data_IF_017957967604
#
_entry.id   IF_017957967604
#
_cell.length_a   1.000
_cell.length_b   1.000
_cell.length_c   1.000
_cell.angle_alpha   90.00
_cell.angle_beta   90.00
_cell.angle_gamma   90.00
#
_symmetry.space_group_name_H-M   'P 1'
#
loop_
_entity.id
_entity.type
_entity.pdbx_description
1 polymer ?
#
# COMPACT_ATOMS: atom_id res chain seq x y z
N UNK A 1 -5.47 5.73 -9.01
CA UNK A 1 -6.75 5.14 -8.63
C UNK A 1 -6.45 4.97 -7.18
N UNK A 2 -6.61 6.31 -6.30
CA UNK A 2 -6.88 5.96 -4.75
C UNK A 2 -8.19 6.75 -4.71
N UNK A 3 -9.02 6.42 -4.48
CA UNK A 3 -10.31 7.24 -4.40
C UNK A 3 -10.62 7.39 -2.54
N UNK A 4 -11.01 8.56 -1.87
CA UNK A 4 -11.00 8.91 -0.95
C UNK A 4 -10.59 8.33 0.39
N UNK A 5 -10.11 9.40 0.95
CA UNK A 5 -10.03 9.65 2.44
C UNK A 5 -11.37 10.09 2.86
N UNK A 6 -12.01 9.72 3.55
CA UNK A 6 -13.06 10.33 4.15
C UNK A 6 -12.94 10.35 6.04
N UNK A 7 -12.88 11.17 6.42
CA UNK A 7 -13.19 11.47 8.03
C UNK A 7 -12.32 10.67 9.03
N UNK A 8 -11.21 11.06 9.34
CA UNK A 8 -10.60 10.41 10.46
C UNK A 8 -10.07 11.90 11.29
N UNK A 9 -10.76 12.76 11.58
CA UNK A 9 -11.02 13.60 12.59
C UNK A 9 -11.30 13.36 13.81
N UNK A 10 -10.75 12.39 14.95
CA UNK A 10 -10.86 12.67 15.77
C UNK A 10 -9.69 11.39 16.55
N UNK A 11 -8.14 11.88 16.83
CA UNK A 11 -7.23 10.56 18.00
C UNK A 11 -6.11 11.30 18.20
N UNK A 12 -5.26 12.35 17.21
CA UNK A 12 -4.18 12.73 18.15
C UNK A 12 -3.04 11.81 18.56
N UNK A 13 -3.38 9.94 18.73
CA UNK A 13 -1.68 9.80 18.97
C UNK A 13 -1.67 8.68 17.47
N UNK A 14 -2.84 8.47 17.07
CA UNK A 14 -2.88 7.86 15.26
C UNK A 14 -2.12 8.78 14.52
N UNK A 15 -1.88 9.93 14.67
CA UNK A 15 -1.26 11.07 14.19
C UNK A 15 -0.29 10.83 13.10
N UNK A 16 1.08 10.19 14.88
CA UNK A 16 2.24 10.07 14.43
C UNK A 16 2.59 9.68 13.73
N UNK A 17 1.98 7.96 13.92
CA UNK A 17 2.56 7.12 12.78
C UNK A 17 1.73 6.99 11.10
N UNK A 18 0.73 8.00 10.74
CA UNK A 18 -0.01 8.12 9.85
C UNK A 18 1.07 9.00 9.14
N UNK A 19 1.80 10.31 9.58
CA UNK A 19 2.35 11.30 9.16
C UNK A 19 3.84 10.81 8.92
N UNK A 20 4.12 9.29 9.41
CA UNK A 20 5.50 8.73 9.15
C UNK A 20 5.19 8.10 7.49
N UNK A 21 3.80 7.52 7.56
CA UNK A 21 3.32 6.79 6.05
C UNK A 21 3.88 7.56 5.18
N UNK A 22 3.96 8.97 4.90
CA UNK A 22 3.78 9.49 3.87
C UNK A 22 5.00 10.68 3.65
N UNK A 23 6.17 10.39 4.47
CA UNK A 23 7.59 11.09 4.10
C UNK A 23 8.26 10.81 3.30
N UNK A 24 7.76 11.07 1.41
CA UNK A 24 9.31 10.57 1.00
C UNK A 24 9.59 9.68 0.33
N UNK A 25 9.38 8.63 0.97
CA UNK A 25 9.79 7.28 0.88
C UNK A 25 8.77 6.12 0.86
N UNK A 26 7.61 6.02 -0.06
CA UNK A 26 6.81 5.00 -0.28
C UNK A 26 6.19 4.38 1.03
N UNK A 27 4.82 4.11 0.43
CA UNK A 27 3.44 3.22 1.30
C UNK A 27 4.23 2.26 1.92
N UNK A 28 4.29 1.90 3.49
CA UNK A 28 4.33 1.13 4.38
C UNK A 28 3.30 -0.87 3.86
N UNK A 29 4.69 -1.45 3.57
CA UNK A 29 4.29 -2.83 3.02
C UNK A 29 3.43 -3.31 4.95
N UNK A 30 2.71 -4.01 4.82
CA UNK A 30 2.41 -4.73 5.96
C UNK A 30 2.45 -6.24 5.94
N UNK A 31 2.01 -6.38 4.62
CA UNK A 31 2.57 -7.93 4.36
C UNK A 31 2.54 -8.41 2.28
N UNK A 32 3.36 -8.92 1.99
CA UNK A 32 3.52 -9.42 0.56
C UNK A 32 2.45 -10.76 0.52
N UNK A 33 1.57 -10.95 -0.42
CA UNK A 33 0.04 -11.75 -0.25
C UNK A 33 0.63 -13.07 -1.45
N UNK A 34 0.69 -12.66 -2.69
CA UNK A 34 0.95 -13.34 -3.93
C UNK A 34 2.15 -13.00 -4.30
N UNK A 35 2.25 -13.70 -5.37
CA UNK A 35 3.45 -13.63 -6.60
C UNK A 35 2.97 -13.76 -8.39
N UNK A 36 2.67 -12.71 -9.72
CA UNK A 36 2.11 -13.29 -10.00
C UNK A 36 3.07 -13.07 -11.41
N UNK A 37 3.27 -13.57 -12.52
CA UNK A 37 3.67 -13.03 -14.05
C UNK A 37 2.23 -12.01 -14.97
N UNK A 38 2.69 -10.99 -14.46
CA UNK A 38 1.59 -9.79 -15.52
C UNK A 38 1.24 -10.55 -16.97
N UNK A 39 0.38 -10.75 -17.61
CA UNK A 39 -0.10 -10.95 -18.38
C UNK A 39 -0.21 -9.94 -19.64
N UNK A 40 -0.49 -8.75 -19.05
CA UNK A 40 -0.18 -8.32 -19.89
C UNK A 40 1.17 -7.28 -20.28
N UNK A 41 1.97 -6.86 -19.05
CA UNK A 41 3.33 -6.34 -19.16
C UNK A 41 4.13 -7.28 -19.43
N UNK A 42 4.00 -8.77 -18.87
CA UNK A 42 5.16 -10.00 -18.74
C UNK A 42 6.16 -9.54 -17.76
N UNK A 43 5.70 -8.49 -16.52
CA UNK A 43 6.94 -8.41 -15.59
C UNK A 43 6.30 -9.03 -14.00
N UNK A 44 7.13 -9.49 -13.60
CA UNK A 44 7.02 -10.21 -11.58
C UNK A 44 6.15 -8.97 -11.52
N UNK A 45 4.70 -9.22 -10.81
CA UNK A 45 3.96 -8.01 -9.59
C UNK A 45 3.99 -9.24 -8.52
N UNK A 46 3.85 -8.42 -7.43
CA UNK A 46 3.23 -9.03 -6.24
C UNK A 46 2.00 -8.27 -5.58
N UNK A 47 1.14 -8.78 -5.03
CA UNK A 47 0.32 -8.56 -4.45
C UNK A 47 0.88 -8.00 -3.38
N UNK A 48 0.40 -6.65 -2.45
CA UNK A 48 0.56 -6.27 -1.94
C UNK A 48 -0.13 -5.33 -0.95
N UNK A 49 -0.25 -6.10 0.47
CA UNK A 49 -1.03 -5.67 1.49
C UNK A 49 -0.63 -4.18 2.36
N UNK A 50 -1.52 -3.00 2.20
CA UNK A 50 -0.35 -1.93 2.80
C UNK A 50 -1.10 -1.53 3.94
N UNK A 51 -0.23 -0.70 5.16
CA UNK A 51 -0.37 -0.94 6.53
C UNK A 51 -1.48 -0.19 6.64
N UNK A 52 -2.83 -0.35 7.25
CA UNK A 52 -3.74 0.55 8.16
C UNK A 52 -4.41 0.80 6.88
N UNK A 53 -4.54 0.19 5.97
CA UNK A 53 -5.71 0.08 4.61
C UNK A 53 -6.68 -1.09 4.81
N UNK A 54 -7.51 -1.74 4.35
CA UNK A 54 -8.53 -3.07 4.50
C UNK A 54 -8.00 -3.85 3.19
N UNK A 55 -8.31 -5.17 3.12
CA UNK A 55 -7.57 -6.23 2.28
C UNK A 55 -8.20 -5.91 0.71
N UNK A 56 -9.14 -4.95 1.31
CA UNK A 56 -10.14 -5.09 -0.76
C UNK A 56 -8.64 -3.70 -1.55
N UNK A 57 -7.77 -3.28 -0.77
CA UNK A 57 -7.09 -2.25 -1.21
C UNK A 57 -5.81 -2.66 -1.09
N UNK A 58 -5.43 -4.19 -0.86
CA UNK A 58 -4.61 -4.88 -1.54
C UNK A 58 -4.08 -4.52 -3.38
N UNK A 59 -3.00 -4.34 -3.70
CA UNK A 59 -2.53 -4.16 -5.12
C UNK A 59 -1.49 -4.71 -5.54
N UNK A 60 -1.70 -4.81 -6.87
CA UNK A 60 -0.54 -5.47 -7.30
C UNK A 60 0.53 -4.45 -8.41
N UNK A 61 1.44 -4.61 -7.52
CA UNK A 61 3.03 -3.43 -8.18
C UNK A 61 4.09 -4.39 -8.26
N UNK A 62 4.75 -3.71 -9.39
CA UNK A 62 5.46 -4.30 -9.87
C UNK A 62 6.87 -4.91 -8.87
N UNK A 63 7.01 -5.82 -9.01
CA UNK A 63 8.27 -6.58 -8.02
C UNK A 63 9.35 -5.84 -8.10
N UNK A 64 9.96 -4.75 -9.12
CA UNK A 64 10.94 -3.80 -8.85
C UNK A 64 10.99 -2.75 -8.07
N UNK A 65 9.64 -2.39 -8.02
CA UNK A 65 9.36 -0.93 -7.08
C UNK A 65 9.10 -1.26 -5.58
N UNK A 66 8.92 -2.97 -5.23
CA UNK A 66 9.06 -3.23 -3.57
C UNK A 66 10.78 -3.17 -3.52
N UNK A 67 11.46 -2.63 -2.07
CA UNK A 67 12.77 -1.99 -1.76
C UNK A 67 12.27 -2.49 -0.54
#
# INVERSE_FOLDING_TARGET
RLQLYRDAARGLDEDLQEQAIYGEGGHLVEALRDCRLSPDTHLWEILVKWIGLDDIEASWEPAEVIR
#
